data_IF_483271481855
#
_entry.id   IF_483271481855
#
_cell.length_a   1.000
_cell.length_b   1.000
_cell.length_c   1.000
_cell.angle_alpha   90.00
_cell.angle_beta   90.00
_cell.angle_gamma   90.00
#
_symmetry.space_group_name_H-M   'P 1'
#
loop_
_entity.id
_entity.type
_entity.pdbx_description
1 polymer ?
#
# COMPACT_ATOMS: atom_id res chain seq x y z
N UNK A 1 -0.28 11.17 -14.02
CA UNK A 1 1.09 10.11 -14.56
C UNK A 1 -0.04 9.77 -16.20
N UNK A 2 -1.34 9.31 -16.16
CA UNK A 2 -1.76 8.57 -17.14
C UNK A 2 -1.93 9.68 -18.33
N UNK A 3 -1.97 10.98 -18.27
CA UNK A 3 -1.80 11.49 -19.04
C UNK A 3 -1.09 12.05 -20.17
N UNK A 4 0.70 12.03 -18.78
CA UNK A 4 1.87 11.39 -20.04
C UNK A 4 2.12 10.20 -20.56
N UNK A 5 1.47 9.37 -20.21
CA UNK A 5 1.57 7.90 -20.85
C UNK A 5 0.76 7.95 -22.19
N UNK A 6 -0.74 8.49 -22.18
CA UNK A 6 -0.82 8.79 -23.68
C UNK A 6 -0.42 9.26 -24.34
N UNK A 7 0.59 10.57 -23.92
CA UNK A 7 1.43 11.88 -24.64
C UNK A 7 2.06 10.66 -25.34
N UNK A 8 3.47 10.31 -24.03
CA UNK A 8 4.63 9.22 -24.70
C UNK A 8 4.13 8.04 -25.93
N UNK A 9 2.78 7.68 -25.41
CA UNK A 9 2.45 6.67 -26.49
C UNK A 9 2.45 7.23 -28.04
N UNK A 10 1.12 8.26 -28.11
CA UNK A 10 1.20 8.74 -29.10
C UNK A 10 2.30 9.54 -30.09
N UNK A 11 3.77 9.61 -29.47
CA UNK A 11 4.53 10.35 -30.14
C UNK A 11 5.26 9.46 -30.26
N UNK A 12 5.55 7.78 -30.16
CA UNK A 12 6.10 6.63 -30.58
C UNK A 12 4.81 6.27 -32.08
N UNK A 13 4.06 6.72 -32.33
CA UNK A 13 3.69 6.69 -34.03
C UNK A 13 4.44 7.58 -34.55
N UNK A 14 5.34 6.92 -35.58
CA UNK A 14 5.98 7.47 -36.56
C UNK A 14 6.25 6.54 -37.93
N UNK A 15 5.72 7.04 -39.10
CA UNK A 15 5.51 5.90 -40.28
C UNK A 15 6.67 5.50 -41.03
N UNK A 16 7.97 6.86 -40.83
CA UNK A 16 9.19 6.10 -40.45
C UNK A 16 9.86 4.83 -40.03
N UNK A 17 9.43 4.04 -38.89
CA UNK A 17 9.58 3.01 -38.10
C UNK A 17 8.92 1.92 -38.17
N UNK A 18 9.32 0.78 -38.01
CA UNK A 18 9.21 -0.49 -37.82
C UNK A 18 7.95 -0.89 -36.59
N UNK A 19 7.13 -1.47 -36.67
CA UNK A 19 6.06 -2.03 -36.18
C UNK A 19 6.93 -2.32 -34.77
N UNK A 20 7.64 -3.28 -34.75
CA UNK A 20 8.78 -3.69 -33.60
C UNK A 20 9.83 -2.77 -32.66
N UNK A 21 9.39 -1.04 -33.33
CA UNK A 21 10.38 -0.24 -32.79
C UNK A 21 8.91 0.48 -31.81
N UNK A 22 7.95 0.67 -33.03
CA UNK A 22 7.02 1.22 -31.90
C UNK A 22 6.38 0.72 -30.94
N UNK A 23 6.24 -0.57 -31.13
CA UNK A 23 5.48 -1.25 -29.38
C UNK A 23 6.55 -1.41 -28.84
N UNK A 24 7.76 -1.64 -28.84
CA UNK A 24 8.92 -1.31 -27.54
C UNK A 24 8.66 0.15 -27.06
N UNK A 25 8.70 1.00 -27.78
CA UNK A 25 8.62 2.47 -27.69
C UNK A 25 6.95 2.18 -26.45
N UNK A 26 6.08 2.22 -27.02
CA UNK A 26 4.78 2.45 -26.40
C UNK A 26 4.79 1.36 -24.94
N UNK A 27 5.63 0.52 -24.88
CA UNK A 27 6.11 -0.66 -23.78
C UNK A 27 6.36 0.31 -22.81
N UNK A 28 7.49 0.78 -23.32
CA UNK A 28 8.66 1.99 -22.03
C UNK A 28 7.62 3.32 -21.58
N UNK A 29 6.63 3.89 -21.98
CA UNK A 29 5.65 4.63 -21.72
C UNK A 29 5.11 4.43 -20.58
N UNK A 30 4.64 3.10 -20.43
CA UNK A 30 3.83 2.23 -19.57
C UNK A 30 4.49 1.96 -18.23
N UNK A 31 6.27 1.91 -18.07
CA UNK A 31 6.89 1.57 -17.00
C UNK A 31 6.97 2.55 -16.23
N UNK A 32 6.76 3.77 -15.71
CA UNK A 32 6.53 4.92 -14.88
C UNK A 32 5.54 4.48 -14.13
N UNK A 33 4.37 4.43 -15.22
CA UNK A 33 3.10 4.05 -14.13
C UNK A 33 2.88 2.35 -13.42
N UNK A 34 3.83 1.73 -14.30
CA UNK A 34 4.09 0.08 -13.38
C UNK A 34 4.68 0.42 -12.03
N UNK A 35 5.76 1.15 -11.98
CA UNK A 35 6.99 1.43 -10.69
C UNK A 35 6.26 2.32 -9.82
N UNK A 36 5.07 3.20 -10.18
CA UNK A 36 4.22 3.82 -9.34
C UNK A 36 3.60 2.91 -8.67
N UNK A 37 2.58 2.36 -9.25
CA UNK A 37 1.77 0.71 -8.75
C UNK A 37 2.60 0.17 -7.79
N UNK A 38 4.10 -0.32 -8.49
CA UNK A 38 4.33 -1.33 -7.78
C UNK A 38 5.19 -0.98 -6.31
N UNK A 39 5.52 0.37 -6.74
CA UNK A 39 5.59 1.12 -5.47
C UNK A 39 4.70 1.32 -4.14
N UNK A 40 3.15 1.79 -4.72
CA UNK A 40 2.09 1.66 -3.51
C UNK A 40 1.92 -0.11 -3.56
N UNK A 41 1.79 -0.61 -4.26
CA UNK A 41 1.48 -2.43 -3.31
C UNK A 41 2.33 -2.34 -2.27
N UNK A 42 4.31 -2.10 -2.17
CA UNK A 42 4.61 -2.49 -1.81
C UNK A 42 4.50 -1.95 -0.30
N UNK A 43 4.46 -0.58 -0.19
CA UNK A 43 4.38 0.20 0.99
C UNK A 43 3.42 -0.71 1.67
N UNK A 44 1.87 -0.55 0.95
CA UNK A 44 0.89 -1.20 1.66
C UNK A 44 0.68 -2.14 2.11
N UNK A 45 1.39 -3.51 1.19
CA UNK A 45 1.94 -4.78 1.84
C UNK A 45 2.55 -4.38 3.37
N UNK A 46 3.82 -3.93 2.95
CA UNK A 46 4.00 -3.53 4.85
C UNK A 46 3.69 -2.91 5.44
N UNK A 47 2.61 -1.44 5.29
CA UNK A 47 1.61 -1.57 6.19
C UNK A 47 0.94 -3.09 7.12
N UNK A 48 -0.18 -3.33 5.67
CA UNK A 48 -0.93 -4.60 5.85
C UNK A 48 0.20 -5.43 7.26
N UNK A 49 1.13 -5.67 6.79
CA UNK A 49 2.04 -6.79 7.64
C UNK A 49 2.07 -6.48 9.08
N UNK A 50 2.56 -4.88 9.30
CA UNK A 50 2.66 -4.40 10.42
C UNK A 50 1.48 -4.83 11.55
N UNK A 51 0.07 -4.21 10.83
CA UNK A 51 -0.85 -4.17 11.44
C UNK A 51 -1.01 -5.77 11.63
N UNK A 52 -1.44 -6.70 11.08
CA UNK A 52 -1.41 -8.13 11.48
C UNK A 52 -0.19 -8.44 12.41
N UNK A 53 0.62 -8.29 12.64
CA UNK A 53 1.69 -8.99 13.74
C UNK A 53 1.02 -7.86 14.76
N UNK A 54 0.58 -7.13 14.44
CA UNK A 54 -0.19 -6.30 15.76
C UNK A 54 -1.29 -6.94 16.37
N UNK A 55 -2.13 -7.13 15.48
CA UNK A 55 -3.34 -7.99 15.46
C UNK A 55 -2.94 -9.37 16.32
N UNK A 56 -1.92 -10.30 15.82
CA UNK A 56 -1.10 -11.49 16.65
C UNK A 56 -1.04 -11.31 18.12
N UNK A 57 -0.48 -9.99 18.69
CA UNK A 57 -0.33 -10.04 20.36
C UNK A 57 -1.32 -9.20 21.18
N UNK A 58 -2.87 -8.61 19.83
CA UNK A 58 -3.50 -8.92 20.97
C UNK A 58 -4.28 -10.46 21.08
N UNK A 59 -4.12 -11.02 19.89
CA UNK A 59 -5.17 -12.54 19.99
C UNK A 59 -4.14 -13.32 21.16
N UNK A 60 -2.77 -13.27 21.45
CA UNK A 60 -1.85 -14.08 22.44
C UNK A 60 -1.93 -12.96 23.93
N UNK A 61 -2.30 -11.79 24.02
CA UNK A 61 -2.71 -11.33 25.50
C UNK A 61 -4.20 -12.07 25.62
N UNK A 62 -5.25 -12.23 24.77
CA UNK A 62 -5.99 -12.97 24.68
C UNK A 62 -5.80 -14.05 25.59
N UNK A 63 -5.45 -15.02 24.54
CA UNK A 63 -4.91 -16.64 25.28
C UNK A 63 -4.72 -16.51 27.03
N UNK A 64 -3.48 -15.62 27.45
CA UNK A 64 -3.57 -15.54 28.71
C UNK A 64 -4.39 -14.91 29.33
N UNK A 65 -5.41 -13.88 28.80
CA UNK A 65 -6.47 -12.91 29.44
C UNK A 65 -7.27 -14.68 30.11
N UNK A 66 -7.50 -15.15 29.19
CA UNK A 66 -8.53 -16.49 29.31
C UNK A 66 -8.27 -17.46 30.53
N UNK A 67 -6.93 -17.46 31.11
CA UNK A 67 -6.31 -18.18 32.05
C UNK A 67 -6.70 -17.58 33.03
N UNK A 68 -7.42 -16.31 33.43
CA UNK A 68 -6.81 -15.16 35.02
C UNK A 68 -8.13 -14.79 35.26
N UNK A 69 -8.49 -14.59 34.31
CA UNK A 69 -10.40 -13.73 33.69
C UNK A 69 -11.78 -14.28 33.50
N UNK A 70 -12.43 -14.15 33.62
CA UNK A 70 -14.10 -14.55 32.66
C UNK A 70 -13.88 -13.92 31.49
N UNK A 71 -14.58 -14.66 30.71
CA UNK A 71 -14.98 -15.11 29.13
C UNK A 71 -15.17 -13.53 28.84
N UNK A 72 -16.23 -12.95 29.40
CA UNK A 72 -16.58 -11.67 29.08
C UNK A 72 -15.20 -10.80 29.52
N UNK A 73 -14.77 -10.45 30.43
CA UNK A 73 -13.36 -9.78 30.61
C UNK A 73 -12.74 -9.73 29.56
N UNK A 74 -12.10 -11.50 29.41
CA UNK A 74 -11.37 -11.35 28.31
C UNK A 74 -11.57 -10.86 26.79
N UNK A 75 -12.41 -10.51 26.45
CA UNK A 75 -13.13 -10.63 24.70
C UNK A 75 -13.19 -9.01 25.40
N UNK A 76 -13.94 -8.35 25.99
CA UNK A 76 -13.59 -6.78 26.20
C UNK A 76 -11.97 -6.42 26.26
N UNK A 77 -11.25 -7.31 26.75
CA UNK A 77 -9.64 -6.87 26.78
C UNK A 77 -9.12 -6.59 25.40
N UNK A 78 -9.85 -8.27 24.61
CA UNK A 78 -9.06 -8.17 23.37
C UNK A 78 -9.60 -7.10 22.12
N UNK A 79 -11.03 -6.62 22.19
CA UNK A 79 -12.13 -5.77 21.96
C UNK A 79 -11.10 -4.55 21.40
N UNK A 80 -10.65 -4.23 22.98
CA UNK A 80 -10.01 -2.86 23.21
C UNK A 80 -8.70 -2.88 22.84
N UNK A 81 -8.10 -4.11 22.88
CA UNK A 81 -6.64 -4.09 21.88
C UNK A 81 -7.06 -4.11 20.44
N UNK A 82 -7.64 -4.92 19.98
CA UNK A 82 -7.74 -4.31 18.52
C UNK A 82 -8.23 -2.93 18.04
N UNK A 83 -8.98 -1.93 18.76
CA UNK A 83 -9.48 -0.99 18.57
C UNK A 83 -8.39 0.00 19.07
N UNK A 84 -7.63 -0.32 20.05
CA UNK A 84 -5.88 0.81 19.73
C UNK A 84 -5.29 0.01 19.02
N UNK A 85 -5.36 -0.82 18.39
CA UNK A 85 -4.09 -1.02 17.46
C UNK A 85 -4.43 -0.60 16.09
N UNK A 86 -5.83 -0.51 15.60
CA UNK A 86 -6.51 -0.09 14.48
C UNK A 86 -6.12 1.32 14.51
N UNK A 87 -6.44 1.74 15.19
CA UNK A 87 -6.28 3.52 15.59
C UNK A 87 -5.19 3.89 15.68
N UNK A 88 -4.11 2.95 16.10
CA UNK A 88 -2.65 3.75 16.18
C UNK A 88 -2.30 3.10 14.73
N UNK A 89 -2.81 2.21 14.04
CA UNK A 89 -2.32 1.71 12.79
C UNK A 89 -2.62 3.26 11.35
N UNK A 90 -3.90 3.60 11.81
CA UNK A 90 -4.67 4.33 11.06
C UNK A 90 -3.90 6.28 11.35
N UNK A 91 -3.50 6.41 12.44
CA UNK A 91 -2.73 7.07 12.65
C UNK A 91 -1.76 7.33 11.85
N UNK A 92 -0.93 6.17 11.07
CA UNK A 92 0.35 6.19 10.19
C UNK A 92 -0.06 6.44 9.43
N UNK A 93 -1.22 6.66 8.68
CA UNK A 93 -1.83 6.16 6.85
C UNK A 93 -1.14 7.95 6.24
N UNK A 94 -0.93 8.69 6.91
CA UNK A 94 -0.45 10.29 6.80
C UNK A 94 0.78 10.22 6.26
N UNK A 95 1.53 9.32 7.25
CA UNK A 95 3.24 9.53 7.08
C UNK A 95 3.13 7.81 5.59
N UNK A 96 2.78 7.45 5.67
CA UNK A 96 2.98 6.66 4.55
C UNK A 96 2.10 7.34 3.70
N UNK A 97 1.35 7.68 3.33
CA UNK A 97 0.77 8.63 2.21
C UNK A 97 2.10 9.97 1.69
N UNK A 98 2.71 10.81 2.51
CA UNK A 98 3.63 11.34 2.55
C UNK A 98 4.73 10.70 2.17
N UNK A 99 5.13 9.78 2.54
CA UNK A 99 6.58 8.64 1.84
C UNK A 99 5.65 8.70 0.09
N UNK A 100 4.88 8.11 0.12
CA UNK A 100 4.05 7.80 -1.70
C UNK A 100 4.40 9.02 -1.73
N UNK A 101 3.90 9.84 -1.71
CA UNK A 101 3.67 11.46 -2.68
C UNK A 101 4.99 12.05 -3.16
N UNK A 102 6.20 11.87 -2.37
CA UNK A 102 7.31 12.23 -1.99
C UNK A 102 8.24 11.59 -3.01
N UNK A 103 8.24 9.33 -3.16
CA UNK A 103 8.37 8.82 -3.93
C UNK A 103 8.17 9.25 -5.24
N UNK A 104 6.75 9.61 -5.45
CA UNK A 104 6.52 9.48 -6.90
C UNK A 104 6.13 11.07 -7.03
N UNK A 105 6.72 12.26 -6.83
CA UNK A 105 6.86 13.67 -7.12
C UNK A 105 5.61 14.13 -7.13
N UNK A 106 4.89 13.56 -6.19
CA UNK A 106 3.38 13.85 -6.31
C UNK A 106 3.32 15.28 -5.50
N UNK A 107 2.64 16.45 -5.88
CA UNK A 107 2.80 17.77 -5.52
C UNK A 107 1.15 18.14 -4.47
N UNK A 108 0.96 18.59 -3.11
CA UNK A 108 -0.30 18.91 -3.07
C UNK A 108 -0.77 19.59 -3.57
#
# INVERSE_FOLDING_TARGET
MQKAYFKCAYECFDRTRTHAEISRCAESCSVPITNAQNYFDNEMSVFQERLNRSLVVCQDKFEVAKQQKTRSEAVNDLEHCVNQTVDEAVKTLPNLVSRMKKALSITD
#
